data_IF_429792635799
#
_entry.id   IF_429792635799
#
_cell.length_a   1.000
_cell.length_b   1.000
_cell.length_c   1.000
_cell.angle_alpha   90.00
_cell.angle_beta   90.00
_cell.angle_gamma   90.00
#
_symmetry.space_group_name_H-M   'P 1'
#
loop_
_entity.id
_entity.type
_entity.pdbx_description
1 polymer ?
#
# COMPACT_ATOMS: atom_id res chain seq x y z
N UNK A 1 9.35 12.07 -6.40
CA UNK A 1 7.97 12.02 -5.54
C UNK A 1 7.03 11.24 -6.26
N UNK A 2 6.01 10.10 -6.02
CA UNK A 2 5.11 9.73 -6.88
C UNK A 2 3.56 10.20 -5.64
N UNK A 3 2.65 10.86 -6.55
CA UNK A 3 1.13 11.62 -5.92
C UNK A 3 0.56 10.80 -5.78
N UNK A 4 0.24 10.30 -6.86
CA UNK A 4 -1.28 9.62 -7.41
C UNK A 4 -0.97 8.03 -7.80
N UNK A 5 -1.90 7.31 -8.11
CA UNK A 5 -1.51 5.53 -8.67
C UNK A 5 -2.64 6.22 -9.88
N UNK A 6 -1.98 6.54 -10.61
CA UNK A 6 -2.76 6.87 -12.08
C UNK A 6 -2.93 6.03 -13.28
N UNK A 7 -3.73 5.42 -13.56
CA UNK A 7 -3.47 4.70 -14.63
C UNK A 7 -2.90 5.19 -16.45
N UNK A 8 -3.58 5.96 -16.46
CA UNK A 8 -2.92 7.08 -17.50
C UNK A 8 -1.31 7.35 -17.50
N UNK A 9 -0.38 7.00 -16.41
CA UNK A 9 0.78 7.48 -16.12
C UNK A 9 1.11 5.79 -16.02
N UNK A 10 0.83 4.64 -16.27
CA UNK A 10 0.87 3.45 -16.04
C UNK A 10 2.42 2.96 -16.81
N UNK A 11 2.43 3.42 -17.94
CA UNK A 11 4.16 3.20 -18.65
C UNK A 11 5.28 3.82 -17.83
N UNK A 12 4.74 5.17 -17.85
CA UNK A 12 6.23 5.73 -17.42
C UNK A 12 6.22 5.09 -15.92
N UNK A 13 5.11 4.83 -14.57
CA UNK A 13 5.36 4.41 -13.42
C UNK A 13 6.38 3.07 -14.01
N UNK A 14 5.86 1.94 -14.55
CA UNK A 14 6.77 0.44 -14.85
C UNK A 14 8.52 1.05 -15.38
N UNK A 15 8.61 2.16 -16.11
CA UNK A 15 9.81 2.70 -16.81
C UNK A 15 10.51 2.79 -15.40
N UNK A 16 9.83 3.90 -14.61
CA UNK A 16 10.34 4.26 -13.37
C UNK A 16 10.54 3.20 -12.35
N UNK A 17 9.84 2.05 -12.30
CA UNK A 17 10.46 0.98 -11.32
C UNK A 17 11.62 0.04 -12.27
N UNK A 18 11.51 -0.13 -13.37
CA UNK A 18 12.54 -0.63 -13.84
C UNK A 18 14.17 -0.42 -13.86
N UNK A 19 13.89 1.57 -13.88
CA UNK A 19 15.02 1.90 -13.97
C UNK A 19 15.89 1.53 -12.20
N UNK A 20 14.55 1.55 -11.01
CA UNK A 20 15.08 1.80 -10.29
C UNK A 20 15.22 0.44 -9.51
N UNK A 21 14.87 -0.35 -9.98
CA UNK A 21 15.20 -2.16 -9.79
C UNK A 21 16.83 -1.91 -10.43
N UNK A 22 17.63 -1.34 -11.14
CA UNK A 22 18.90 -1.63 -11.14
C UNK A 22 19.68 -1.06 -10.71
N UNK A 23 19.33 0.36 -9.54
CA UNK A 23 20.28 0.95 -8.72
C UNK A 23 20.27 0.49 -7.73
N UNK A 24 20.78 0.62 -6.59
CA UNK A 24 22.03 -0.19 -5.85
C UNK A 24 21.19 0.69 -4.35
N UNK A 25 20.14 1.11 -4.33
CA UNK A 25 19.72 2.25 -3.57
C UNK A 25 18.54 2.90 -4.22
N UNK A 26 17.30 2.88 -4.25
CA UNK A 26 16.34 3.43 -4.81
C UNK A 26 15.65 3.58 -3.30
N UNK A 27 14.67 4.80 -3.67
CA UNK A 27 13.76 5.98 -2.93
C UNK A 27 12.44 6.07 -3.43
N UNK A 28 11.29 5.59 -2.90
CA UNK A 28 10.17 5.72 -3.23
C UNK A 28 9.74 6.96 -2.50
N UNK A 29 9.36 7.98 -2.43
CA UNK A 29 8.18 9.32 -2.26
C UNK A 29 6.93 8.73 -2.51
N UNK A 30 6.11 9.08 -1.50
CA UNK A 30 4.80 8.32 -1.06
C UNK A 30 4.22 9.46 -0.05
N UNK A 31 5.11 10.21 0.85
CA UNK A 31 4.60 11.27 1.90
C UNK A 31 3.07 12.31 1.29
N UNK A 32 3.14 12.41 0.08
CA UNK A 32 1.84 13.02 -0.63
C UNK A 32 0.64 12.54 -1.26
N UNK A 33 1.27 10.73 -1.36
CA UNK A 33 0.24 10.21 -1.91
C UNK A 33 -0.64 9.60 -1.66
N UNK A 34 -2.29 10.26 -1.79
CA UNK A 34 -3.47 9.44 -1.54
C UNK A 34 -3.83 8.63 -1.97
N UNK A 35 -3.12 7.74 -2.93
CA UNK A 35 -3.82 6.63 -3.16
C UNK A 35 -3.46 6.63 -4.70
N UNK A 36 -4.98 5.59 -5.13
CA UNK A 36 -5.48 5.56 -6.36
C UNK A 36 -6.02 4.20 -7.21
N UNK A 37 -5.28 3.80 -8.12
CA UNK A 37 -5.65 2.52 -8.78
C UNK A 37 -4.63 1.35 -8.27
N UNK A 38 -4.47 0.29 -7.30
CA UNK A 38 -4.25 -0.81 -6.84
C UNK A 38 -3.25 -1.75 -7.77
N UNK A 39 -3.96 -1.72 -9.12
CA UNK A 39 -3.29 -2.19 -10.18
C UNK A 39 -1.47 -1.48 -10.61
N UNK A 40 -1.60 -0.35 -10.46
CA UNK A 40 -1.13 0.59 -10.54
C UNK A 40 0.45 0.30 -9.24
N UNK A 41 0.16 0.01 -8.69
CA UNK A 41 0.47 -0.35 -7.01
C UNK A 41 1.38 -1.56 -7.30
N UNK A 42 0.69 -2.92 -7.56
CA UNK A 42 1.05 -3.76 -7.60
C UNK A 42 2.10 -3.97 -8.94
N UNK A 43 1.65 -3.39 -9.75
CA UNK A 43 2.46 -3.63 -10.97
C UNK A 43 4.11 -2.70 -11.07
N UNK A 44 3.94 -1.52 -10.16
CA UNK A 44 5.22 -0.92 -9.82
C UNK A 44 5.98 -1.75 -9.13
N UNK A 45 5.30 -2.70 -7.84
CA UNK A 45 6.59 -3.48 -7.14
C UNK A 45 6.96 -4.27 -7.90
N UNK A 46 6.07 -5.29 -8.42
CA UNK A 46 6.27 -6.39 -9.15
C UNK A 46 7.27 -5.72 -10.63
N UNK A 47 7.08 -4.80 -10.76
CA UNK A 47 7.87 -4.70 -11.90
C UNK A 47 9.49 -4.11 -11.44
N UNK A 48 9.70 -3.48 -10.32
CA UNK A 48 10.79 -3.14 -9.55
C UNK A 48 11.54 -4.64 -9.31
N UNK A 49 10.74 -5.56 -8.27
CA UNK A 49 11.35 -6.75 -7.53
C UNK A 49 11.33 -7.66 -9.01
N UNK A 50 10.85 -7.92 -10.08
CA UNK A 50 11.09 -8.83 -11.10
C UNK A 50 10.80 -9.95 -11.15
N UNK A 51 9.55 -9.98 -9.88
CA UNK A 51 9.34 -10.95 -8.90
C UNK A 51 7.35 -10.87 -8.93
N UNK A 52 6.18 -11.33 -8.99
CA UNK A 52 5.04 -11.51 -8.64
C UNK A 52 5.29 -10.95 -6.95
N UNK A 53 4.75 -10.12 -6.43
CA UNK A 53 4.74 -9.91 -5.05
C UNK A 53 3.41 -9.65 -4.37
N UNK A 54 3.17 -10.75 -3.35
CA UNK A 54 1.23 -10.40 -3.06
C UNK A 54 1.42 -9.57 -1.43
N UNK A 55 0.50 -9.17 -1.11
CA UNK A 55 0.27 -8.78 -0.05
C UNK A 55 0.44 -9.73 1.21
N UNK A 56 0.68 -9.50 2.20
CA UNK A 56 1.09 -10.25 3.40
C UNK A 56 -0.63 -9.97 4.16
N UNK A 57 -1.63 -9.56 3.44
CA UNK A 57 -2.67 -9.08 4.68
C UNK A 57 -3.72 -10.10 4.44
N UNK A 58 -4.70 -10.18 5.37
CA UNK A 58 -5.84 -11.00 5.04
C UNK A 58 -6.67 -10.13 4.93
N UNK A 59 -7.85 -9.99 4.13
CA UNK A 59 -8.69 -9.15 3.60
C UNK A 59 -10.05 -9.87 4.64
N UNK A 60 -10.60 -9.42 5.17
CA UNK A 60 -12.32 -9.66 5.55
C UNK A 60 -13.39 -9.17 5.40
N UNK A 61 -14.42 -9.44 4.44
CA UNK A 61 -15.69 -8.96 4.38
C UNK A 61 -16.57 -8.94 5.56
N UNK A 62 -17.15 -7.51 5.78
CA UNK A 62 -18.19 -7.48 6.12
C UNK A 62 -19.43 -8.13 5.86
N UNK A 63 -19.56 -8.51 4.62
CA UNK A 63 -20.69 -9.14 4.04
C UNK A 63 -20.62 -10.22 4.95
N UNK A 64 -21.72 -11.25 4.47
CA UNK A 64 -22.28 -12.75 4.61
C UNK A 64 -21.49 -13.20 4.04
N UNK A 65 -20.71 -14.58 5.12
CA UNK A 65 -20.05 -15.87 5.09
C UNK A 65 -20.42 -16.26 3.30
N UNK A 66 -21.45 -15.57 2.91
CA UNK A 66 -21.34 -16.57 1.24
C UNK A 66 -20.53 -16.19 0.09
N UNK A 67 -20.44 -14.64 0.46
CA UNK A 67 -19.52 -13.49 -0.66
C UNK A 67 -18.24 -13.37 0.09
N UNK A 68 -17.53 -13.96 1.28
CA UNK A 68 -15.86 -13.58 1.39
C UNK A 68 -15.43 -14.66 0.28
N UNK A 69 -14.45 -13.98 -0.54
CA UNK A 69 -13.28 -14.72 -0.94
C UNK A 69 -12.81 -15.35 0.17
N UNK A 70 -12.02 -16.60 0.11
CA UNK A 70 -11.56 -17.23 1.07
C UNK A 70 -10.08 -16.41 1.06
N UNK A 71 -9.57 -16.34 2.26
CA UNK A 71 -8.47 -15.40 2.78
C UNK A 71 -7.15 -16.41 2.20
N UNK A 72 -6.15 -15.90 1.61
CA UNK A 72 -5.35 -16.12 0.94
C UNK A 72 -4.28 -16.54 2.00
N UNK A 73 -4.02 -17.64 2.52
CA UNK A 73 -3.09 -17.79 3.67
C UNK A 73 -1.62 -18.34 2.95
N UNK A 74 -1.56 -18.24 1.90
CA UNK A 74 -0.52 -18.95 1.16
C UNK A 74 0.75 -17.88 1.53
N UNK A 75 1.61 -18.72 2.24
CA UNK A 75 3.07 -17.91 2.85
C UNK A 75 3.66 -17.82 0.93
N UNK A 76 3.86 -16.84 0.59
CA UNK A 76 4.81 -16.25 -0.38
C UNK A 76 6.25 -16.57 0.19
N UNK A 77 7.10 -16.79 -0.41
CA UNK A 77 8.07 -16.45 -0.21
C UNK A 77 8.21 -15.40 -0.09
N UNK A 78 9.35 -14.15 0.55
CA UNK A 78 9.56 -13.06 0.14
C UNK A 78 10.70 -12.87 -1.10
N UNK A 79 9.97 -12.01 -1.78
CA UNK A 79 11.02 -11.23 -3.33
C UNK A 79 12.08 -10.72 -3.21
N UNK A 80 13.22 -12.06 -3.30
CA UNK A 80 14.72 -11.39 -3.35
C UNK A 80 15.02 -10.58 -4.38
N UNK A 81 15.55 -9.28 -3.86
CA UNK A 81 16.07 -7.84 -4.50
C UNK A 81 17.24 -8.24 -3.71
N UNK A 82 18.68 -7.78 -4.52
CA UNK A 82 19.65 -7.47 -3.62
C UNK A 82 19.53 -5.52 -3.81
N UNK A 83 18.76 -4.63 -4.58
CA UNK A 83 18.91 -3.64 -4.32
C UNK A 83 17.76 -2.84 -2.99
N UNK A 84 18.57 -1.85 -2.23
CA UNK A 84 17.34 -1.81 -0.91
C UNK A 84 16.50 -0.63 -2.01
N UNK A 85 15.69 -0.93 -1.31
CA UNK A 85 14.16 -0.05 -1.43
C UNK A 85 13.94 0.90 -0.70
N UNK A 86 14.60 2.37 0.20
CA UNK A 86 13.72 2.93 0.76
C UNK A 86 12.16 3.59 0.46
N UNK A 87 10.97 3.66 1.31
CA UNK A 87 9.79 4.20 1.03
C UNK A 87 9.26 5.34 2.34
N UNK A 88 9.08 6.46 1.48
CA UNK A 88 8.98 7.53 2.63
C UNK A 88 7.68 7.47 2.75
N UNK A 89 6.95 7.33 3.67
CA UNK A 89 5.85 7.15 4.54
C UNK A 89 5.39 8.50 4.98
N UNK A 90 3.89 9.71 5.11
CA UNK A 90 3.67 10.09 5.84
C UNK A 90 2.26 10.22 6.29
N UNK A 91 1.58 10.96 6.58
CA UNK A 91 0.04 11.36 7.14
C UNK A 91 -0.71 11.76 5.72
N UNK A 92 -0.21 11.60 4.67
CA UNK A 92 -0.83 11.96 3.60
C UNK A 92 -0.93 10.56 2.56
N UNK A 93 0.05 9.69 2.84
CA UNK A 93 0.16 8.39 2.84
C UNK A 93 -1.22 7.79 3.05
N UNK A 94 -1.99 7.41 1.57
CA UNK A 94 -3.31 6.70 1.88
C UNK A 94 -3.61 6.02 1.21
N UNK A 95 -4.35 4.93 0.91
CA UNK A 95 -5.02 3.72 0.04
C UNK A 95 -4.01 3.10 -0.29
N UNK A 96 -4.04 2.99 -1.58
CA UNK A 96 -2.49 2.55 -2.61
C UNK A 96 -1.58 2.85 -2.18
N UNK A 97 -1.17 4.17 -1.72
CA UNK A 97 0.25 4.07 -1.47
C UNK A 97 0.53 3.43 0.08
N UNK A 98 -0.69 3.07 1.13
CA UNK A 98 -0.68 2.44 1.90
C UNK A 98 -0.39 0.52 1.41
N UNK A 99 -1.22 0.15 0.32
CA UNK A 99 -1.16 -1.03 -0.53
C UNK A 99 0.45 -1.35 -1.02
N UNK A 100 0.73 -0.08 -0.98
CA UNK A 100 2.13 -0.30 -1.71
C UNK A 100 3.45 -0.57 -0.70
N UNK A 101 3.48 0.30 0.75
CA UNK A 101 3.99 -0.51 1.66
C UNK A 101 3.49 -1.88 2.39
N UNK A 102 2.65 -2.41 2.20
CA UNK A 102 1.82 -3.63 2.68
C UNK A 102 2.50 -4.57 1.35
N UNK A 103 3.10 -4.18 0.39
CA UNK A 103 3.51 -4.97 -0.62
C UNK A 103 4.91 -5.23 -0.44
N UNK A 104 5.62 -4.07 0.15
CA UNK A 104 7.01 -3.55 0.40
C UNK A 104 7.67 -4.60 1.39
N UNK A 105 6.96 -5.28 2.71
CA UNK A 105 7.09 -6.01 3.46
C UNK A 105 7.42 -7.27 3.07
N UNK A 106 7.01 -7.36 2.10
CA UNK A 106 7.28 -8.92 0.81
C UNK A 106 8.61 -9.01 0.13
N UNK A 107 8.93 -7.59 0.43
CA UNK A 107 10.43 -7.52 -0.50
C UNK A 107 11.91 -7.67 0.98
N UNK A 108 12.50 -8.64 0.63
CA UNK A 108 14.20 -8.20 1.14
C UNK A 108 14.73 -6.93 0.74
N UNK A 109 14.85 -6.50 1.78
CA UNK A 109 15.86 -5.20 1.09
C UNK A 109 14.98 -3.75 1.62
N UNK A 110 13.87 -4.19 1.84
CA UNK A 110 13.10 -2.72 1.83
C UNK A 110 12.84 -1.82 3.13
N UNK A 111 12.81 -0.57 3.38
CA UNK A 111 12.60 0.10 4.56
C UNK A 111 11.92 1.22 4.04
N UNK A 112 10.84 1.07 5.35
CA UNK A 112 9.98 2.24 5.48
C UNK A 112 10.29 3.29 6.65
N UNK A 113 10.55 4.63 6.24
CA UNK A 113 10.78 5.87 6.60
C UNK A 113 9.80 6.91 6.97
N UNK A 114 9.83 7.78 8.00
CA UNK A 114 8.68 8.67 8.26
C UNK A 114 7.72 8.67 9.00
N UNK A 115 6.54 9.24 8.84
CA UNK A 115 5.50 9.05 9.90
C UNK A 115 4.23 8.17 9.58
N UNK A 116 3.80 7.44 10.18
CA UNK A 116 2.54 6.99 10.31
C UNK A 116 1.80 7.43 9.32
N UNK A 117 1.08 6.41 8.07
CA UNK A 117 0.30 6.88 6.95
C UNK A 117 -1.26 7.39 7.89
N UNK A 118 -1.90 7.69 7.02
CA UNK A 118 -3.25 7.97 7.01
C UNK A 118 -4.21 7.18 7.80
N UNK A 119 -3.84 5.44 7.27
CA UNK A 119 -4.92 4.53 7.72
C UNK A 119 -6.08 4.52 7.40
N UNK A 120 -6.03 4.27 5.96
CA UNK A 120 -7.32 4.30 4.82
C UNK A 120 -7.00 3.47 3.64
N UNK A 121 -6.95 2.04 4.21
CA UNK A 121 -6.75 0.74 3.27
C UNK A 121 -7.85 0.37 3.17
N UNK A 122 -9.03 0.49 3.78
CA UNK A 122 -10.04 -0.28 3.77
C UNK A 122 -10.78 0.62 2.53
N UNK A 123 -10.56 -0.11 1.19
CA UNK A 123 -11.12 0.55 -0.33
C UNK A 123 -12.51 -0.13 -1.23
N UNK A 124 -12.34 -1.33 -0.60
CA UNK A 124 -13.84 -1.43 -1.21
C UNK A 124 -14.88 -0.85 -0.72
N UNK A 125 -15.27 0.09 -1.21
CA UNK A 125 -16.21 0.52 -1.72
C UNK A 125 -17.61 -0.31 -2.44
N UNK A 126 -18.89 -0.31 -2.05
CA UNK A 126 -19.80 -0.76 -2.49
C UNK A 126 -21.04 0.32 -2.43
N UNK A 127 -21.78 0.40 -3.39
CA UNK A 127 -22.99 1.81 -3.32
C UNK A 127 -23.80 1.38 -3.74
N UNK A 128 -24.58 1.89 -2.67
CA UNK A 128 -25.57 1.74 -2.16
C UNK A 128 -26.77 2.84 -2.35
N UNK A 129 -28.16 2.87 -3.16
CA UNK A 129 -28.94 3.88 -3.65
C UNK A 129 -30.17 3.54 -2.29
N UNK A 130 -30.41 4.48 -1.46
CA UNK A 130 -31.46 3.97 -0.54
C UNK A 130 -32.89 4.20 -1.58
N UNK A 131 -33.80 3.42 -1.05
CA UNK A 131 -35.03 3.48 -2.17
C UNK A 131 -35.57 4.54 -2.35
N UNK A 132 -35.78 5.49 -1.15
CA UNK A 132 -37.09 6.43 -0.92
C UNK A 132 -36.17 7.74 -1.23
N UNK A 133 -35.45 8.14 -0.77
CA UNK A 133 -34.57 9.52 -1.14
C UNK A 133 -33.65 9.38 -2.00
N UNK A 134 -33.55 8.55 -2.63
CA UNK A 134 -32.70 8.35 -4.11
C UNK A 134 -30.87 8.93 -3.79
N UNK A 135 -31.01 8.47 -2.47
CA UNK A 135 -29.15 9.50 -1.87
C UNK A 135 -28.63 8.32 -2.02
N UNK A 136 -27.37 8.67 -2.38
CA UNK A 136 -25.79 7.66 -2.10
C UNK A 136 -25.30 7.43 -0.89
N UNK A 137 -25.08 6.11 -0.50
CA UNK A 137 -23.77 5.97 0.15
C UNK A 137 -23.09 5.08 0.08
N UNK A 138 -21.70 5.67 -0.21
CA UNK A 138 -20.68 4.73 -0.01
C UNK A 138 -20.59 3.96 1.59
N UNK A 139 -20.43 2.48 1.03
CA UNK A 139 -20.27 1.66 2.10
C UNK A 139 -19.06 0.75 2.04
N UNK A 140 -17.86 1.16 2.71
CA UNK A 140 -16.79 -0.25 2.96
C UNK A 140 -17.33 -1.56 3.42
N UNK A 141 -16.96 -2.65 2.60
CA UNK A 141 -17.50 -4.04 2.57
C UNK A 141 -16.07 -4.65 3.17
N UNK A 142 -15.21 -4.51 3.24
CA UNK A 142 -13.87 -4.99 3.47
C UNK A 142 -13.63 -4.33 4.29
N UNK A 143 -13.00 -5.65 5.92
CA UNK A 143 -11.96 -4.71 6.96
C UNK A 143 -10.95 -5.17 7.34
N UNK A 144 -9.50 -5.23 7.62
CA UNK A 144 -8.66 -5.89 8.52
C UNK A 144 -7.80 -6.44 7.45
N UNK A 145 -6.56 -5.58 7.46
CA UNK A 145 -5.38 -6.51 7.39
C UNK A 145 -4.62 -7.09 8.18
N UNK A 146 -4.26 -8.40 8.60
CA UNK A 146 -3.50 -8.92 9.76
C UNK A 146 -1.94 -9.71 8.77
N UNK A 147 -0.92 -9.52 9.73
CA UNK A 147 0.17 -10.65 8.99
C UNK A 147 -0.14 -11.74 9.31
N UNK A 148 0.32 -12.66 8.66
CA UNK A 148 0.72 -14.00 8.69
C UNK A 148 0.72 -14.29 10.08
N UNK A 149 1.21 -14.18 11.19
CA UNK A 149 2.19 -14.46 12.51
C UNK A 149 1.24 -13.44 13.46
N UNK A 150 0.30 -12.71 12.94
CA UNK A 150 -1.06 -11.91 13.53
C UNK A 150 0.03 -10.70 14.76
N UNK A 151 0.82 -10.40 14.38
CA UNK A 151 1.21 -9.03 14.45
C UNK A 151 0.35 -7.77 13.00
N UNK A 152 0.15 -6.82 14.37
CA UNK A 152 -0.64 -5.82 13.29
C UNK A 152 0.38 -4.43 13.10
N UNK A 153 0.73 -4.49 12.27
CA UNK A 153 1.52 -3.98 11.49
C UNK A 153 0.89 -2.19 10.45
N UNK A 154 -0.51 -2.50 10.80
CA UNK A 154 -1.40 -1.88 10.13
C UNK A 154 -2.83 -1.54 11.26
N UNK A 155 -2.69 -0.66 11.82
CA UNK A 155 -4.09 -0.17 12.31
C UNK A 155 -5.05 0.97 11.05
N UNK A 156 -6.17 0.83 10.95
CA UNK A 156 -7.51 1.56 10.06
C UNK A 156 -7.34 2.79 11.56
N UNK A 157 -7.77 3.80 10.83
CA UNK A 157 -7.21 5.53 11.03
C UNK A 157 -5.72 5.65 12.14
N UNK A 158 -5.03 4.52 11.78
CA UNK A 158 -3.37 4.58 12.61
C UNK A 158 -2.37 4.34 11.57
N UNK A 159 -2.99 4.31 10.46
CA UNK A 159 -1.79 3.65 8.95
C UNK A 159 -0.80 2.35 9.78
N UNK A 160 -0.36 2.73 8.75
CA UNK A 160 1.27 1.84 8.58
C UNK A 160 2.05 2.78 9.68
N UNK A 161 3.03 1.60 10.18
CA UNK A 161 4.22 1.92 11.28
C UNK A 161 5.50 1.81 9.91
N UNK A 162 6.08 2.83 9.99
CA UNK A 162 7.65 2.74 9.57
C UNK A 162 8.51 2.47 10.34
N UNK A 163 9.24 1.95 9.89
CA UNK A 163 10.49 0.84 10.65
C UNK A 163 11.49 2.15 11.42
N UNK A 164 11.56 2.85 10.65
CA UNK A 164 12.20 4.36 11.13
C UNK A 164 11.27 5.95 11.14
N UNK A 165 11.07 5.78 12.51
CA UNK A 165 9.98 6.83 12.84
C UNK A 165 10.42 8.34 12.69
N UNK A 166 10.42 9.12 11.70
CA UNK A 166 11.04 11.02 11.79
C UNK A 166 10.15 11.59 11.22
N UNK A 167 9.69 12.46 12.62
CA UNK A 167 8.24 13.61 12.16
C UNK A 167 8.79 14.35 11.25
N UNK A 168 7.46 14.88 9.87
CA UNK A 168 8.07 15.58 9.02
C UNK A 168 8.48 16.71 9.48
N UNK A 169 8.54 17.78 10.50
CA UNK A 169 9.01 18.97 10.96
C UNK A 169 10.83 18.86 11.08
N UNK A 170 10.98 17.51 10.95
CA UNK A 170 12.82 17.40 11.42
C UNK A 170 13.10 16.91 10.04
N UNK A 171 12.37 16.64 8.95
CA UNK A 171 12.81 16.42 7.59
C UNK A 171 12.92 17.46 6.76
N UNK A 172 12.25 18.61 7.16
CA UNK A 172 12.00 19.71 6.25
C UNK A 172 13.35 20.69 7.02
N UNK A 173 14.20 20.03 8.17
CA UNK A 173 15.65 20.75 8.39
C UNK A 173 16.37 19.99 8.30
N UNK A 174 16.51 19.16 7.69
CA UNK A 174 17.73 18.51 6.96
C UNK A 174 17.76 18.41 5.90
N UNK A 175 17.26 19.28 4.76
CA UNK A 175 16.80 19.48 3.34
C UNK A 175 17.44 20.93 3.14
#
# INVERSE_FOLDING_TARGET
QFNHFDPSFLEETNDAAAQMSNAGVSMLDLRSNVGGYEEVAHQWINRYSHQRVFSTGVRYSVLPASLVASPSTSKTPRASNDNILILLSGKCSASCAEITLDLSYNLDNSLIIGENTNGSMISNSGHIELPNSKCSVDMTFSTVYLTPDGSDYFEELRGFFPDIWVPAKEAETLA
#
